data_IF_014054708725
#
_entry.id   IF_014054708725
#
_cell.length_a   1.000
_cell.length_b   1.000
_cell.length_c   1.000
_cell.angle_alpha   90.00
_cell.angle_beta   90.00
_cell.angle_gamma   90.00
#
_symmetry.space_group_name_H-M   'P 1'
#
loop_
_entity.id
_entity.type
_entity.pdbx_description
1 polymer ?
#
# COMPACT_ATOMS: atom_id res chain seq x y z
N UNK A 1 -41.17 3.59 16.75
CA UNK A 1 -41.59 5.00 16.82
C UNK A 1 -40.54 5.92 16.06
N UNK A 2 -40.92 6.12 14.86
CA UNK A 2 -40.53 6.54 13.55
C UNK A 2 -39.83 8.17 13.96
N UNK A 3 -38.59 8.35 13.93
CA UNK A 3 -38.19 9.25 13.87
C UNK A 3 -38.13 10.37 12.53
N UNK A 4 -39.41 10.73 11.88
CA UNK A 4 -39.19 11.53 10.83
C UNK A 4 -37.91 12.14 10.04
N UNK A 5 -37.15 11.91 9.71
CA UNK A 5 -35.98 12.99 9.27
C UNK A 5 -35.97 13.79 8.69
N UNK A 6 -35.87 14.90 9.02
CA UNK A 6 -35.78 16.51 9.07
C UNK A 6 -35.10 16.50 7.35
N UNK A 7 -35.49 16.55 6.23
CA UNK A 7 -35.18 16.81 4.88
C UNK A 7 -34.15 18.34 5.05
N UNK A 8 -33.51 18.03 4.89
CA UNK A 8 -32.93 19.25 5.15
C UNK A 8 -32.77 19.63 3.17
N UNK A 9 -32.79 20.77 2.88
CA UNK A 9 -33.13 21.18 1.51
C UNK A 9 -32.42 20.24 0.63
N UNK A 10 -32.82 19.18 -0.16
CA UNK A 10 -31.80 18.21 -0.56
C UNK A 10 -32.55 18.69 -1.82
N UNK A 11 -31.37 17.96 -2.39
CA UNK A 11 -31.81 17.52 -4.26
C UNK A 11 -33.05 17.00 -4.17
N UNK A 12 -33.73 17.74 -5.58
CA UNK A 12 -34.84 17.55 -5.67
C UNK A 12 -35.26 15.91 -6.00
N UNK A 13 -36.45 15.32 -5.55
CA UNK A 13 -36.78 14.00 -6.25
C UNK A 13 -37.06 13.83 -7.78
N UNK A 14 -37.04 14.84 -8.28
CA UNK A 14 -37.31 14.62 -10.01
C UNK A 14 -36.26 14.66 -10.14
N UNK A 15 -34.96 14.82 -10.01
CA UNK A 15 -33.83 14.94 -10.00
C UNK A 15 -32.91 13.71 -9.75
N UNK A 16 -33.30 12.98 -8.22
CA UNK A 16 -33.04 11.89 -8.50
C UNK A 16 -33.82 10.54 -9.38
N UNK A 17 -34.65 10.74 -10.13
CA UNK A 17 -35.55 10.05 -10.91
C UNK A 17 -34.61 9.97 -12.35
N UNK A 18 -34.75 11.28 -12.41
CA UNK A 18 -33.97 11.37 -13.78
C UNK A 18 -32.23 10.98 -13.97
N UNK A 19 -32.06 11.10 -12.80
CA UNK A 19 -30.39 10.42 -12.86
C UNK A 19 -30.54 9.20 -12.53
N UNK A 20 -31.77 8.45 -11.98
CA UNK A 20 -32.13 7.01 -12.28
C UNK A 20 -32.18 6.39 -13.42
N UNK A 21 -32.83 7.33 -14.11
CA UNK A 21 -32.86 6.90 -15.56
C UNK A 21 -31.64 7.29 -16.98
N UNK A 22 -30.40 7.71 -16.43
CA UNK A 22 -29.53 7.83 -16.64
C UNK A 22 -29.26 9.13 -17.48
N UNK A 23 -29.94 10.42 -16.92
CA UNK A 23 -29.89 11.49 -17.13
C UNK A 23 -28.12 11.96 -17.01
N UNK A 24 -27.02 12.33 -17.79
CA UNK A 24 -26.00 12.94 -17.13
C UNK A 24 -25.97 14.41 -16.99
N UNK A 25 -26.87 15.43 -17.59
CA UNK A 25 -27.25 16.43 -16.82
C UNK A 25 -27.43 16.54 -15.39
N UNK A 26 -28.44 15.41 -15.22
CA UNK A 26 -29.02 15.52 -13.54
C UNK A 26 -28.03 14.93 -12.79
N UNK A 27 -27.38 13.73 -13.40
CA UNK A 27 -26.43 13.40 -12.41
C UNK A 27 -25.12 14.81 -12.13
N UNK A 28 -24.75 15.23 -13.46
CA UNK A 28 -24.24 16.75 -13.38
C UNK A 28 -24.36 18.10 -12.32
N UNK A 29 -25.48 18.07 -11.86
CA UNK A 29 -26.70 18.70 -10.92
C UNK A 29 -26.41 17.99 -9.63
N UNK A 30 -26.57 16.51 -9.24
CA UNK A 30 -26.46 16.04 -8.22
C UNK A 30 -24.95 16.11 -8.10
N UNK A 31 -23.48 15.95 -8.65
CA UNK A 31 -22.24 16.10 -8.23
C UNK A 31 -22.12 17.71 -7.37
N UNK A 32 -22.76 18.73 -8.58
CA UNK A 32 -22.35 19.90 -7.73
C UNK A 32 -23.39 20.38 -6.51
N UNK A 33 -24.49 19.87 -6.41
CA UNK A 33 -24.89 19.66 -5.07
C UNK A 33 -24.39 19.23 -4.11
N UNK A 34 -24.17 17.74 -4.17
CA UNK A 34 -23.03 17.17 -3.55
C UNK A 34 -22.00 17.92 -3.02
N UNK A 35 -20.98 18.10 -3.66
CA UNK A 35 -19.57 19.09 -3.75
C UNK A 35 -19.89 20.23 -2.56
N UNK A 36 -21.16 21.07 -3.32
CA UNK A 36 -21.73 22.25 -2.47
C UNK A 36 -21.28 22.02 -1.02
N UNK A 37 -22.50 21.15 -1.03
CA UNK A 37 -23.14 20.69 0.68
C UNK A 37 -22.91 19.46 0.76
N UNK A 38 -22.06 18.61 1.61
CA UNK A 38 -22.00 17.57 2.45
C UNK A 38 -23.44 17.26 2.56
N UNK A 39 -23.70 17.82 3.29
CA UNK A 39 -25.25 17.79 3.83
C UNK A 39 -26.16 17.09 2.94
N UNK A 40 -25.50 17.44 1.94
CA UNK A 40 -26.85 16.93 0.52
C UNK A 40 -26.54 15.41 0.23
N UNK A 41 -25.59 14.68 0.36
CA UNK A 41 -25.43 13.48 0.65
C UNK A 41 -26.74 12.63 1.42
N UNK A 42 -27.24 11.82 0.28
CA UNK A 42 -28.22 10.72 1.49
C UNK A 42 -28.79 9.46 0.58
N UNK A 43 -29.04 8.86 1.18
CA UNK A 43 -29.22 7.26 0.80
C UNK A 43 -29.83 7.12 -1.02
N UNK A 44 -30.67 7.97 -1.27
CA UNK A 44 -31.16 7.87 -2.64
C UNK A 44 -30.29 8.77 -3.71
N UNK A 45 -29.45 9.06 -3.16
CA UNK A 45 -28.04 9.75 -3.96
C UNK A 45 -26.99 8.44 -4.35
N UNK A 46 -26.74 7.87 -2.97
CA UNK A 46 -26.28 6.42 -2.97
C UNK A 46 -26.66 5.75 -4.13
N UNK A 47 -28.08 5.36 -3.43
CA UNK A 47 -28.48 4.26 -4.78
C UNK A 47 -28.19 4.56 -6.16
N UNK A 48 -28.92 6.00 -6.70
CA UNK A 48 -28.49 6.19 -8.31
C UNK A 48 -26.89 6.10 -8.45
N UNK A 49 -26.07 6.59 -8.01
CA UNK A 49 -24.39 5.77 -7.54
C UNK A 49 -24.23 4.34 -7.80
N UNK A 50 -24.20 4.02 -7.09
CA UNK A 50 -24.76 2.41 -7.12
C UNK A 50 -25.18 1.58 -8.38
N UNK A 51 -26.38 2.14 -8.81
CA UNK A 51 -27.19 1.54 -10.05
C UNK A 51 -26.41 1.69 -10.66
N UNK A 52 -25.40 2.96 -11.35
CA UNK A 52 -25.21 2.90 -12.67
C UNK A 52 -23.32 2.65 -12.74
N UNK A 53 -22.43 1.72 -11.42
CA UNK A 53 -21.57 1.47 -11.12
C UNK A 53 -22.19 0.00 -11.06
N UNK A 54 -23.02 -0.66 -11.53
CA UNK A 54 -23.23 -1.71 -11.71
C UNK A 54 -22.44 -2.71 -12.55
N UNK A 55 -21.83 -3.45 -12.75
CA UNK A 55 -20.17 -4.16 -13.29
C UNK A 55 -21.04 -5.29 -14.72
N UNK A 56 -22.68 -5.26 -14.83
CA UNK A 56 -23.28 -5.86 -15.84
C UNK A 56 -22.85 -5.13 -17.21
N UNK A 57 -23.04 -3.88 -17.39
CA UNK A 57 -22.71 -3.26 -18.53
C UNK A 57 -21.10 -3.40 -19.13
N UNK A 58 -19.99 -3.85 -18.25
CA UNK A 58 -18.83 -4.35 -18.24
C UNK A 58 -18.76 -5.45 -19.14
N UNK A 59 -19.82 -6.40 -19.00
CA UNK A 59 -19.76 -7.56 -19.77
C UNK A 59 -19.70 -7.48 -21.04
N UNK A 60 -20.41 -6.77 -21.86
CA UNK A 60 -20.74 -6.26 -23.05
C UNK A 60 -19.54 -5.78 -23.84
N UNK A 61 -18.85 -5.25 -22.98
CA UNK A 61 -17.54 -4.25 -23.33
C UNK A 61 -16.95 -5.26 -24.03
N UNK A 62 -16.57 -5.36 -25.49
CA UNK A 62 -15.45 -5.80 -26.32
C UNK A 62 -14.22 -5.43 -26.13
N UNK A 63 -13.19 -6.06 -26.00
CA UNK A 63 -11.43 -5.36 -25.47
C UNK A 63 -11.55 -4.15 -26.64
N UNK A 64 -11.95 -3.97 -27.83
CA UNK A 64 -11.22 -3.23 -28.87
C UNK A 64 -12.84 -1.83 -29.52
N UNK A 65 -13.79 -2.21 -28.52
CA UNK A 65 -15.21 -0.99 -28.58
C UNK A 65 -15.15 0.40 -27.65
N UNK A 66 -13.85 0.67 -26.75
CA UNK A 66 -13.89 1.65 -26.00
C UNK A 66 -14.42 2.99 -26.69
N UNK A 67 -14.42 3.32 -27.72
CA UNK A 67 -14.97 4.33 -28.42
C UNK A 67 -16.19 4.23 -29.12
N UNK A 68 -17.13 2.90 -29.10
CA UNK A 68 -18.23 2.82 -29.49
C UNK A 68 -19.42 3.55 -28.72
N UNK A 69 -20.25 4.39 -29.72
CA UNK A 69 -21.34 5.61 -29.16
C UNK A 69 -22.57 4.29 -28.86
N UNK A 70 -22.62 3.28 -28.52
CA UNK A 70 -23.23 2.04 -27.78
C UNK A 70 -23.13 2.09 -26.30
N UNK A 71 -21.51 1.98 -26.23
CA UNK A 71 -20.73 2.32 -24.69
C UNK A 71 -20.43 3.41 -24.18
N UNK A 72 -20.73 4.31 -24.67
CA UNK A 72 -20.00 5.82 -24.65
C UNK A 72 -20.97 6.43 -23.14
N UNK A 73 -22.57 6.12 -23.35
CA UNK A 73 -23.33 6.90 -22.23
C UNK A 73 -22.84 6.02 -21.33
N UNK A 74 -22.87 4.55 -20.93
CA UNK A 74 -22.41 3.67 -19.86
C UNK A 74 -21.26 4.15 -19.22
N UNK A 75 -20.20 4.43 -19.71
CA UNK A 75 -18.50 5.01 -19.67
C UNK A 75 -19.06 6.54 -18.71
N UNK A 76 -19.95 7.25 -19.07
CA UNK A 76 -19.96 8.74 -19.14
C UNK A 76 -20.54 8.65 -17.81
N UNK A 77 -21.46 7.96 -17.50
CA UNK A 77 -22.49 7.77 -16.58
C UNK A 77 -21.59 7.35 -15.43
N UNK A 78 -20.83 6.55 -15.47
CA UNK A 78 -19.56 5.71 -14.14
C UNK A 78 -18.56 6.72 -14.28
N UNK A 79 -18.21 7.40 -14.85
CA UNK A 79 -17.26 8.33 -14.32
C UNK A 79 -17.80 9.69 -13.87
N UNK A 80 -19.04 9.87 -14.05
CA UNK A 80 -19.53 10.88 -12.86
C UNK A 80 -19.71 10.11 -11.98
N UNK A 81 -21.01 9.60 -11.56
CA UNK A 81 -20.77 8.95 -10.64
C UNK A 81 -19.47 8.12 -9.66
N UNK A 82 -18.32 7.59 -10.53
CA UNK A 82 -17.16 7.95 -9.30
C UNK A 82 -16.95 9.49 -8.41
N UNK A 83 -16.72 10.37 -8.87
CA UNK A 83 -16.81 11.69 -8.51
C UNK A 83 -17.95 11.91 -7.69
N UNK A 84 -18.72 11.46 -8.07
CA UNK A 84 -20.35 11.73 -6.50
C UNK A 84 -19.89 10.74 -5.68
N UNK A 85 -19.09 9.40 -5.99
CA UNK A 85 -19.15 8.29 -4.59
C UNK A 85 -17.93 9.39 -3.75
N UNK A 86 -17.00 9.86 -4.45
CA UNK A 86 -16.04 10.62 -3.69
C UNK A 86 -16.54 11.50 -2.52
N UNK A 87 -17.13 12.53 -3.09
CA UNK A 87 -18.04 13.59 -2.16
C UNK A 87 -18.44 12.30 -1.34
N UNK A 88 -19.39 11.59 -1.20
CA UNK A 88 -19.93 10.53 -0.72
C UNK A 88 -19.16 10.14 0.54
N UNK A 89 -18.23 9.71 0.28
CA UNK A 89 -17.53 8.79 0.76
C UNK A 89 -16.69 9.98 1.99
N UNK A 90 -16.61 11.46 1.51
CA UNK A 90 -16.11 12.54 2.98
C UNK A 90 -17.39 12.51 3.63
N UNK A 91 -18.85 12.44 2.86
CA UNK A 91 -19.91 12.71 3.87
C UNK A 91 -20.44 11.67 4.64
N UNK A 92 -19.83 10.06 4.78
CA UNK A 92 -20.03 9.19 5.50
C UNK A 92 -19.09 8.95 6.85
N UNK A 93 -17.67 9.55 6.63
CA UNK A 93 -17.04 9.90 7.34
C UNK A 93 -17.74 11.01 8.59
N UNK A 94 -18.78 12.19 7.55
CA UNK A 94 -19.27 13.05 9.12
C UNK A 94 -20.45 12.77 9.56
N UNK A 95 -21.26 11.78 8.77
CA UNK A 95 -22.68 11.13 9.26
C UNK A 95 -22.44 9.86 9.62
N UNK A 96 -22.30 9.41 10.93
CA UNK A 96 -23.01 7.68 11.35
C UNK A 96 -23.92 7.44 10.73
N UNK A 97 -25.23 8.36 10.53
CA UNK A 97 -26.56 7.90 10.61
C UNK A 97 -26.48 7.24 8.63
N UNK A 98 -25.72 8.04 7.53
CA UNK A 98 -25.63 8.33 6.54
C UNK A 98 -25.40 6.67 6.36
N UNK A 99 -24.00 6.64 7.05
CA UNK A 99 -23.26 5.34 6.97
C UNK A 99 -23.79 4.14 7.24
N UNK A 100 -24.49 4.15 8.03
CA UNK A 100 -25.35 2.57 8.72
C UNK A 100 -26.50 2.61 7.52
N UNK A 101 -27.35 3.64 6.94
CA UNK A 101 -28.08 3.20 5.49
C UNK A 101 -27.09 2.60 4.61
N UNK A 102 -26.14 3.42 3.99
CA UNK A 102 -25.32 3.32 2.96
C UNK A 102 -24.83 1.74 2.44
N UNK A 103 -24.26 1.58 3.70
CA UNK A 103 -23.35 0.41 4.18
C UNK A 103 -23.22 -0.38 3.51
N UNK A 104 -24.51 -1.43 3.09
CA UNK A 104 -24.73 -2.50 2.62
C UNK A 104 -24.86 -2.36 0.90
N UNK A 105 -25.37 -1.49 0.61
CA UNK A 105 -25.33 -1.01 -0.94
C UNK A 105 -23.73 -1.01 -1.35
N UNK A 106 -22.96 -0.03 -0.41
CA UNK A 106 -22.00 -0.02 -0.47
C UNK A 106 -20.93 -1.31 -0.87
N UNK A 107 -20.91 -2.39 0.29
CA UNK A 107 -20.61 -3.53 0.04
C UNK A 107 -20.75 -4.46 -1.06
N UNK A 108 -22.21 -4.61 -1.71
CA UNK A 108 -22.05 -4.86 -2.24
C UNK A 108 -22.01 -4.59 -3.78
N UNK A 109 -21.71 -3.01 -4.13
CA UNK A 109 -21.43 -2.32 -5.16
C UNK A 109 -19.63 -2.33 -5.35
N UNK A 110 -18.60 -2.34 -4.55
CA UNK A 110 -17.62 -2.10 -4.54
C UNK A 110 -16.82 -2.84 -5.29
N UNK A 111 -17.50 -4.19 -5.86
CA UNK A 111 -16.42 -4.84 -6.92
C UNK A 111 -16.82 -4.22 -7.93
N UNK A 112 -18.09 -3.93 -8.72
CA UNK A 112 -18.46 -2.88 -9.43
C UNK A 112 -17.75 -1.86 -9.71
N UNK A 113 -17.57 -0.93 -8.31
CA UNK A 113 -16.54 -0.05 -8.51
C UNK A 113 -14.95 0.01 -8.82
N UNK A 114 -14.54 -1.18 -8.25
CA UNK A 114 -13.67 -1.78 -8.74
C UNK A 114 -13.24 -1.87 -10.44
N UNK A 115 -14.05 -2.66 -10.75
CA UNK A 115 -14.20 -3.01 -12.25
C UNK A 115 -14.25 -1.71 -13.07
N UNK A 116 -15.34 -0.79 -12.55
CA UNK A 116 -15.08 1.12 -13.26
C UNK A 116 -13.98 1.35 -13.50
N UNK A 117 -13.18 0.88 -12.33
CA UNK A 117 -11.84 2.23 -12.40
C UNK A 117 -10.56 1.30 -13.33
N UNK A 118 -10.93 0.01 -12.71
CA UNK A 118 -9.92 -0.64 -13.93
C UNK A 118 -10.64 -0.42 -14.92
N UNK A 119 -11.58 -0.26 -15.92
CA UNK A 119 -12.08 -0.13 -16.85
C UNK A 119 -10.95 1.36 -17.65
N UNK A 120 -11.15 2.44 -17.12
CA UNK A 120 -10.75 3.29 -17.25
C UNK A 120 -9.13 3.39 -17.39
N UNK A 121 -8.51 2.73 -16.22
CA UNK A 121 -7.04 2.74 -16.73
C UNK A 121 -6.44 1.88 -17.98
N UNK A 122 -7.40 0.68 -18.16
CA UNK A 122 -7.48 0.13 -19.61
C UNK A 122 -7.87 0.99 -20.61
N UNK A 123 -8.36 1.82 -20.92
CA UNK A 123 -9.11 2.48 -21.75
C UNK A 123 -8.37 4.00 -21.82
N UNK A 124 -7.39 4.71 -20.70
CA UNK A 124 -6.73 5.47 -20.60
C UNK A 124 -5.13 5.58 -20.72
N UNK A 125 -4.57 4.04 -21.19
CA UNK A 125 -3.18 3.91 -21.37
C UNK A 125 -2.94 4.50 -23.14
N UNK A 126 -3.90 4.58 -23.96
CA UNK A 126 -3.79 5.16 -25.31
C UNK A 126 -3.80 6.60 -25.26
N UNK A 127 -4.79 7.29 -24.37
CA UNK A 127 -4.70 8.55 -24.57
C UNK A 127 -3.88 9.48 -23.95
N UNK A 128 -3.27 9.23 -22.51
CA UNK A 128 -2.45 10.04 -21.31
C UNK A 128 -1.35 10.46 -21.99
N UNK A 129 -0.91 9.65 -23.06
CA UNK A 129 0.17 9.79 -23.82
C UNK A 129 0.06 11.42 -24.59
N UNK A 130 -1.00 11.99 -25.08
CA UNK A 130 -1.27 13.08 -25.58
C UNK A 130 -2.25 14.25 -25.42
N UNK A 131 -3.26 14.29 -24.66
CA UNK A 131 -4.44 14.74 -24.54
C UNK A 131 -4.53 16.01 -23.65
N UNK A 132 -4.00 15.45 -22.25
CA UNK A 132 -4.48 16.63 -21.32
C UNK A 132 -3.50 16.65 -19.97
N UNK A 133 -2.48 16.74 -20.28
CA UNK A 133 -1.65 17.83 -19.38
C UNK A 133 -1.47 17.60 -17.89
N UNK A 134 -2.74 16.34 -17.73
CA UNK A 134 -2.84 16.02 -16.02
C UNK A 134 -2.11 14.88 -16.17
N UNK A 135 -0.86 14.40 -15.23
CA UNK A 135 -0.21 13.33 -15.18
C UNK A 135 -1.38 11.80 -14.97
N UNK A 136 -0.87 10.62 -15.26
CA UNK A 136 -1.27 9.81 -14.98
C UNK A 136 -1.52 9.26 -13.55
N UNK A 137 -0.68 10.16 -12.66
CA UNK A 137 -0.37 9.83 -11.42
C UNK A 137 -1.28 10.67 -10.56
N UNK A 138 -1.97 11.43 -11.00
CA UNK A 138 -3.22 12.12 -10.42
C UNK A 138 -4.01 11.50 -9.59
N UNK A 139 -4.61 10.90 -11.29
CA UNK A 139 -6.01 10.35 -11.07
C UNK A 139 -5.64 8.69 -10.74
N UNK A 140 -4.71 7.99 -10.75
CA UNK A 140 -4.03 7.14 -10.06
C UNK A 140 -4.28 7.36 -8.40
N UNK A 141 -4.18 8.44 -8.19
CA UNK A 141 -4.04 8.91 -6.61
C UNK A 141 -5.36 8.97 -6.42
N UNK A 142 -6.47 9.80 -7.39
CA UNK A 142 -7.76 10.00 -6.96
C UNK A 142 -8.37 8.85 -6.53
N UNK A 143 -8.38 7.88 -7.19
CA UNK A 143 -8.89 6.73 -7.05
C UNK A 143 -8.50 5.77 -5.96
N UNK A 144 -6.93 6.07 -5.47
CA UNK A 144 -6.32 5.28 -4.51
C UNK A 144 -6.98 6.00 -3.14
N UNK A 145 -7.14 7.00 -3.42
CA UNK A 145 -7.97 8.01 -2.18
C UNK A 145 -9.40 7.46 -1.44
N UNK A 146 -9.98 7.48 -3.03
CA UNK A 146 -11.52 7.47 -3.53
C UNK A 146 -11.49 5.94 -2.42
N UNK A 147 -10.90 5.03 -2.79
CA UNK A 147 -10.86 3.38 -2.60
C UNK A 147 -10.60 3.45 -1.18
N UNK A 148 -9.48 4.17 -0.48
CA UNK A 148 -9.38 3.87 1.27
C UNK A 148 -9.82 4.82 1.88
N UNK A 149 -10.57 5.92 1.23
CA UNK A 149 -12.05 6.85 1.77
C UNK A 149 -13.34 5.97 2.06
N UNK A 150 -13.82 5.24 1.13
CA UNK A 150 -14.59 3.91 1.41
C UNK A 150 -14.49 2.64 2.18
N UNK A 151 -13.67 2.52 1.87
CA UNK A 151 -12.71 1.66 2.85
C UNK A 151 -12.96 1.82 4.42
N UNK A 152 -12.93 2.99 5.10
CA UNK A 152 -12.67 3.82 5.91
C UNK A 152 -14.09 4.13 6.92
N UNK A 153 -15.08 4.34 5.48
CA UNK A 153 -16.31 4.61 5.81
C UNK A 153 -17.23 3.21 6.29
N UNK A 154 -16.37 2.59 5.99
CA UNK A 154 -16.89 0.89 6.21
C UNK A 154 -16.90 0.27 7.75
N UNK A 155 -18.04 -0.48 8.02
CA UNK A 155 -17.10 -1.60 9.12
C UNK A 155 -16.23 -2.09 8.88
N UNK A 156 -15.56 -2.86 9.90
CA UNK A 156 -14.70 -3.66 10.25
C UNK A 156 -14.78 -4.91 9.66
N UNK A 157 -16.40 -5.18 8.98
CA UNK A 157 -16.87 -6.29 8.59
C UNK A 157 -16.58 -6.35 7.14
N UNK A 158 -16.24 -5.43 6.33
CA UNK A 158 -15.83 -5.06 4.95
C UNK A 158 -14.81 -6.08 4.35
N UNK A 159 -13.71 -6.60 4.90
CA UNK A 159 -13.07 -7.98 4.62
C UNK A 159 -13.29 -8.48 3.76
N UNK A 160 -14.51 -8.59 3.53
CA UNK A 160 -15.20 -9.37 2.49
C UNK A 160 -14.55 -8.51 0.73
N UNK A 161 -14.45 -7.62 0.95
CA UNK A 161 -13.86 -6.59 0.02
C UNK A 161 -12.44 -6.55 -0.50
N UNK A 162 -11.74 -7.38 0.31
CA UNK A 162 -10.17 -7.94 0.01
C UNK A 162 -10.02 -9.18 -0.52
N UNK A 163 -11.38 -9.77 -0.55
CA UNK A 163 -11.25 -10.63 -1.07
C UNK A 163 -12.12 -11.11 -2.53
N UNK A 164 -11.91 -9.61 -3.03
CA UNK A 164 -12.70 -9.22 -4.51
C UNK A 164 -11.42 -9.98 -5.53
N UNK A 165 -11.40 -10.44 -6.71
CA UNK A 165 -10.89 -10.53 -8.12
C UNK A 165 -10.21 -9.52 -8.51
N UNK A 166 -11.73 -8.32 -8.53
CA UNK A 166 -11.21 -6.81 -9.29
C UNK A 166 -10.99 -6.13 -8.30
N UNK A 167 -10.87 -5.80 -7.41
CA UNK A 167 -10.36 -5.10 -6.39
C UNK A 167 -8.74 -5.32 -6.04
N UNK A 168 -8.22 -7.11 -6.49
CA UNK A 168 -7.07 -7.44 -6.58
C UNK A 168 -6.31 -7.07 -8.05
N UNK A 169 -7.15 -7.36 -8.97
CA UNK A 169 -6.48 -6.66 -9.74
C UNK A 169 -6.16 -5.21 -10.00
N UNK A 170 -7.30 -4.32 -9.52
CA UNK A 170 -6.88 -2.94 -9.64
C UNK A 170 -5.87 -2.71 -8.84
N UNK A 171 -5.55 -2.78 -7.57
CA UNK A 171 -4.28 -2.86 -6.57
C UNK A 171 -3.01 -3.24 -7.48
N UNK A 172 -2.92 -4.66 -8.11
CA UNK A 172 -1.48 -5.10 -8.71
C UNK A 172 -1.45 -4.30 -9.88
N UNK A 173 -2.69 -3.75 -10.25
CA UNK A 173 -2.23 -2.52 -11.49
C UNK A 173 -1.88 -1.21 -10.98
N UNK A 174 -2.21 -0.70 -9.98
CA UNK A 174 -1.89 0.79 -9.15
C UNK A 174 -0.89 0.65 -9.33
N UNK A 175 -0.01 -0.86 -8.45
CA UNK A 175 0.95 -0.95 -7.80
C UNK A 175 2.06 -0.79 -8.78
N UNK A 176 1.87 -1.60 -9.82
CA UNK A 176 2.61 -1.50 -10.95
C UNK A 176 2.74 -0.54 -12.22
N UNK A 177 1.85 0.08 -12.26
CA UNK A 177 1.68 1.78 -12.86
C UNK A 177 2.51 2.86 -12.74
N UNK A 178 3.69 2.85 -13.92
CA UNK A 178 4.25 3.71 -14.27
C UNK A 178 3.75 4.89 -15.08
N UNK A 179 4.22 6.24 -15.07
CA UNK A 179 3.63 7.31 -16.10
C UNK A 179 4.44 7.74 -17.10
N UNK A 180 3.52 8.44 -17.84
CA UNK A 180 4.98 8.62 -19.06
C UNK A 180 6.35 8.57 -19.08
N UNK A 181 6.57 9.24 -17.75
CA UNK A 181 8.29 9.45 -17.82
C UNK A 181 8.66 8.29 -17.01
N UNK A 182 8.21 6.99 -17.40
CA UNK A 182 8.62 5.96 -16.44
C UNK A 182 8.89 5.71 -15.41
N UNK A 183 8.54 6.60 -14.37
CA UNK A 183 8.10 6.76 -13.06
C UNK A 183 6.98 6.03 -12.40
N UNK A 184 6.88 5.44 -11.15
CA UNK A 184 5.71 5.05 -10.18
C UNK A 184 5.03 6.23 -9.90
N UNK A 185 3.93 5.57 -10.05
CA UNK A 185 3.35 6.98 -9.23
C UNK A 185 3.75 6.99 -7.33
N UNK A 186 4.03 8.26 -7.06
CA UNK A 186 4.57 8.44 -5.88
C UNK A 186 4.04 9.75 -5.35
N UNK A 187 3.07 10.36 -4.22
CA UNK A 187 2.51 11.20 -3.74
C UNK A 187 3.45 11.55 -2.68
N UNK A 188 4.37 13.12 -2.57
CA UNK A 188 4.47 13.86 -1.32
C UNK A 188 3.44 13.28 -0.31
N UNK A 189 3.68 13.35 0.69
CA UNK A 189 2.57 12.68 1.38
C UNK A 189 2.27 14.20 2.25
N UNK A 190 1.44 14.80 1.76
CA UNK A 190 0.95 16.46 2.31
C UNK A 190 -0.04 16.16 3.66
N UNK A 191 -0.67 14.91 3.87
CA UNK A 191 -1.59 14.56 4.87
C UNK A 191 -0.81 14.29 6.09
N UNK A 192 0.51 13.85 6.02
CA UNK A 192 1.46 12.79 6.84
C UNK A 192 0.97 11.33 6.51
N UNK A 193 0.23 11.44 5.72
CA UNK A 193 -1.32 10.22 5.13
C UNK A 193 -0.24 9.00 4.38
N UNK A 194 1.11 9.13 4.05
CA UNK A 194 0.95 7.84 3.26
C UNK A 194 0.82 7.82 1.63
N UNK A 195 1.57 6.92 0.90
CA UNK A 195 1.09 6.53 -0.08
C UNK A 195 0.11 5.88 0.01
N UNK A 196 -1.78 6.47 -0.74
CA UNK A 196 -2.79 5.89 -0.64
C UNK A 196 -2.72 3.74 -1.24
N UNK A 197 -2.16 4.07 -2.24
CA UNK A 197 -1.79 2.91 -2.76
C UNK A 197 -1.07 1.64 -1.90
N UNK A 198 0.12 2.21 -1.51
CA UNK A 198 0.67 1.23 -0.38
C UNK A 198 -0.15 0.77 0.83
N UNK A 199 -1.39 2.12 1.26
CA UNK A 199 -2.10 1.32 2.06
C UNK A 199 -2.87 0.59 1.95
N UNK A 200 -3.66 0.59 0.53
CA UNK A 200 -4.37 -0.35 0.19
C UNK A 200 -4.07 -1.78 -0.20
N UNK A 201 -2.60 -1.90 -0.67
CA UNK A 201 -1.79 -3.31 -1.15
C UNK A 201 -1.84 -3.78 0.60
N UNK A 202 -1.35 -2.86 1.79
CA UNK A 202 -0.88 -3.52 3.30
C UNK A 202 -2.46 -3.97 3.76
N UNK A 203 -3.49 -3.16 3.66
CA UNK A 203 -5.11 -3.77 3.98
C UNK A 203 -5.40 -5.06 3.23
N UNK A 204 -4.67 -5.15 1.97
CA UNK A 204 -4.82 -6.39 1.10
C UNK A 204 -3.87 -7.35 1.57
N UNK A 205 -3.43 -7.47 2.14
CA UNK A 205 -2.26 -7.98 2.70
C UNK A 205 -2.30 -8.83 4.32
N UNK A 206 -3.31 -7.63 5.22
CA UNK A 206 -3.69 -8.49 6.22
C UNK A 206 -4.67 -9.59 6.65
N UNK A 207 -5.47 -9.58 5.45
CA UNK A 207 -6.24 -11.00 4.58
C UNK A 207 -5.89 -11.99 4.27
N UNK A 208 -5.70 -13.32 4.41
CA UNK A 208 -5.58 -14.36 3.54
C UNK A 208 -5.85 -14.19 2.32
N UNK A 209 -7.18 -14.41 2.05
CA UNK A 209 -7.46 -14.32 0.57
C UNK A 209 -7.27 -13.17 -0.37
N UNK A 210 -7.06 -11.82 0.61
CA UNK A 210 -7.20 -10.80 -0.13
C UNK A 210 -5.26 -10.90 -0.45
N UNK A 211 -4.57 -11.82 0.23
CA UNK A 211 -3.16 -11.67 -0.47
C UNK A 211 -2.88 -12.74 -1.07
N UNK A 212 -3.68 -13.71 -1.33
CA UNK A 212 -3.59 -14.63 -2.27
C UNK A 212 -3.98 -14.32 -3.72
N UNK A 213 -4.97 -13.31 -3.77
CA UNK A 213 -5.86 -12.91 -5.14
C UNK A 213 -4.63 -11.65 -5.41
N UNK A 214 -4.21 -11.29 -4.67
CA UNK A 214 -3.34 -9.62 -5.12
C UNK A 214 -2.02 -10.47 -5.67
N UNK A 215 -1.49 -11.42 -4.91
CA UNK A 215 0.19 -11.94 -5.87
C UNK A 215 -0.83 -13.06 -7.08
N UNK A 216 -1.79 -13.47 -6.48
CA UNK A 216 -2.35 -13.98 -8.62
C UNK A 216 -2.37 -13.02 -9.59
N UNK A 217 -2.75 -12.15 -9.15
CA UNK A 217 -3.10 -10.71 -10.14
C UNK A 217 -2.10 -9.92 -10.31
N UNK A 218 -1.20 -9.76 -9.71
CA UNK A 218 0.38 -9.44 -9.98
C UNK A 218 0.97 -10.63 -11.11
N UNK A 219 0.76 -11.34 -11.19
CA UNK A 219 1.31 -13.08 -11.22
C UNK A 219 0.61 -13.03 -13.23
N UNK A 220 -0.63 -12.82 -13.25
CA UNK A 220 -1.62 -13.12 -14.25
C UNK A 220 -1.67 -11.27 -15.03
N UNK A 221 -1.00 -10.34 -14.69
CA UNK A 221 -1.13 -9.02 -15.40
C UNK A 221 -0.58 -9.00 -16.26
N UNK A 222 0.81 -9.56 -16.64
CA UNK A 222 1.25 -9.64 -18.32
C UNK A 222 2.84 -10.65 -17.92
N UNK A 223 3.83 -10.71 -18.90
CA UNK A 223 4.40 -12.23 -18.89
C UNK A 223 5.65 -11.51 -17.82
N UNK A 224 6.31 -10.26 -18.09
CA UNK A 224 7.40 -9.44 -17.22
C UNK A 224 6.74 -9.27 -15.70
N UNK A 225 5.56 -9.22 -15.59
CA UNK A 225 4.78 -9.00 -13.86
C UNK A 225 5.67 -8.81 -12.74
N UNK A 226 6.31 -10.10 -12.57
CA UNK A 226 7.16 -10.76 -11.37
C UNK A 226 8.13 -9.75 -11.22
N UNK A 227 9.14 -8.93 -12.62
CA UNK A 227 9.66 -8.15 -12.48
C UNK A 227 9.53 -6.70 -12.32
N UNK A 228 8.18 -6.21 -13.06
CA UNK A 228 7.25 -4.96 -13.04
C UNK A 228 7.03 -4.71 -11.39
N UNK A 229 6.84 -5.95 -10.82
CA UNK A 229 6.23 -6.13 -9.13
C UNK A 229 7.55 -5.59 -8.59
N UNK A 230 8.95 -6.12 -8.77
CA UNK A 230 9.84 -5.58 -8.10
C UNK A 230 10.27 -4.70 -7.90
N UNK A 231 10.73 -4.10 -9.88
CA UNK A 231 11.23 -2.49 -9.67
C UNK A 231 9.64 -1.64 -9.01
N UNK A 232 8.33 -1.72 -8.81
CA UNK A 232 8.07 -1.22 -8.28
C UNK A 232 8.29 -1.09 -6.52
N UNK A 233 8.00 -2.18 -6.19
CA UNK A 233 8.45 -2.32 -4.57
C UNK A 233 9.49 -1.43 -4.49
N UNK A 234 11.02 -1.79 -4.85
CA UNK A 234 11.87 -0.85 -4.77
C UNK A 234 11.81 0.31 -4.81
N UNK A 235 11.17 0.78 -5.93
CA UNK A 235 11.18 2.55 -6.36
C UNK A 235 10.15 2.89 -5.29
N UNK A 236 9.05 2.04 -4.31
CA UNK A 236 8.12 2.56 -3.20
C UNK A 236 9.28 2.93 -2.00
N UNK A 237 10.09 2.10 -1.54
CA UNK A 237 11.16 2.03 -1.08
C UNK A 237 11.65 3.40 -1.38
N UNK A 238 12.43 3.82 -2.12
CA UNK A 238 13.48 4.81 -2.06
C UNK A 238 12.26 6.09 -2.14
N UNK A 239 10.77 6.21 -2.56
CA UNK A 239 9.71 7.06 -2.25
C UNK A 239 9.46 7.40 -0.71
N UNK A 240 9.75 6.27 0.26
CA UNK A 240 9.97 6.64 1.49
C UNK A 240 11.08 7.31 1.46
N UNK A 241 11.80 7.28 1.91
CA UNK A 241 13.34 8.13 1.98
C UNK A 241 13.23 9.31 1.31
N UNK A 242 12.68 9.87 0.33
CA UNK A 242 12.60 10.92 -0.54
C UNK A 242 11.55 11.44 0.58
N UNK A 243 10.37 10.93 0.83
CA UNK A 243 9.09 11.50 1.52
C UNK A 243 9.91 12.02 3.41
N UNK A 244 10.81 11.19 3.87
CA UNK A 244 11.18 11.80 4.78
C UNK A 244 12.64 12.76 4.45
N UNK A 245 13.17 12.94 3.66
CA UNK A 245 13.73 14.40 3.01
C UNK A 245 13.28 15.23 3.04
N UNK A 246 12.06 15.25 2.56
CA UNK A 246 11.26 16.61 2.57
C UNK A 246 9.80 16.75 3.59
N UNK A 247 10.27 16.42 4.78
CA UNK A 247 9.95 16.71 6.08
C UNK A 247 8.51 15.56 6.18
N UNK A 248 8.64 14.85 6.04
CA UNK A 248 7.28 13.57 6.59
C UNK A 248 7.91 12.93 7.56
N UNK A 249 6.91 13.15 8.78
CA UNK A 249 7.40 12.12 10.20
C UNK A 249 7.93 10.71 9.92
N UNK A 250 8.75 11.08 10.59
CA UNK A 250 9.52 9.60 10.31
C UNK A 250 8.75 8.31 11.45
N UNK A 251 8.37 7.85 12.33
CA UNK A 251 7.35 7.23 12.47
C UNK A 251 6.29 6.21 11.12
N UNK A 252 5.56 7.80 10.38
CA UNK A 252 4.71 7.03 9.21
C UNK A 252 6.41 6.69 8.26
N UNK A 253 6.81 7.34 8.00
CA UNK A 253 7.93 6.57 7.12
C UNK A 253 8.19 5.17 7.25
N UNK A 254 8.97 5.08 8.91
CA UNK A 254 9.51 3.74 9.17
C UNK A 254 7.90 2.92 9.03
N UNK A 255 6.89 3.22 9.17
CA UNK A 255 5.44 1.81 8.95
C UNK A 255 5.37 1.59 7.68
N UNK A 256 5.55 3.08 6.75
CA UNK A 256 5.88 2.62 5.03
C UNK A 256 6.41 1.31 4.47
N UNK A 257 7.77 1.59 4.86
CA UNK A 257 8.59 1.09 5.05
C UNK A 257 8.73 -0.72 5.26
N UNK A 258 8.32 -0.75 7.16
CA UNK A 258 8.13 -1.75 7.17
C UNK A 258 7.00 -2.36 6.57
N UNK A 259 5.89 -1.98 6.15
CA UNK A 259 4.70 -2.87 5.56
C UNK A 259 5.45 -3.28 4.20
N UNK A 260 6.02 -2.30 3.29
CA UNK A 260 6.91 -2.63 2.11
C UNK A 260 8.32 -4.21 2.59
N UNK A 261 8.82 -3.96 3.51
CA UNK A 261 9.05 -5.76 3.99
C UNK A 261 8.05 -6.59 3.88
N UNK A 262 7.13 -6.62 4.44
CA UNK A 262 5.80 -7.72 4.89
C UNK A 262 5.51 -7.87 3.79
N UNK A 263 5.27 -6.62 2.55
CA UNK A 263 4.72 -7.19 0.78
C UNK A 263 5.66 -8.37 0.33
N UNK A 264 7.11 -7.69 0.65
CA UNK A 264 8.17 -8.25 -0.17
C UNK A 264 8.46 -9.83 0.88
N UNK A 265 8.22 -9.98 1.93
CA UNK A 265 8.26 -11.65 2.53
C UNK A 265 7.64 -12.06 2.43
N UNK A 266 5.76 -11.70 2.01
CA UNK A 266 4.39 -12.47 1.83
C UNK A 266 4.74 -13.01 0.59
N UNK A 267 5.33 -12.02 -0.73
CA UNK A 267 5.79 -12.36 -1.95
C UNK A 267 6.65 -13.58 -2.43
N UNK A 268 7.87 -13.73 -1.51
CA UNK A 268 8.92 -14.87 -1.57
C UNK A 268 8.17 -16.15 -1.18
N UNK A 269 7.48 -15.77 0.06
CA UNK A 269 6.75 -17.45 0.61
C UNK A 269 5.63 -17.80 -0.65
N UNK A 270 5.12 -16.55 -1.30
CA UNK A 270 3.65 -17.35 -2.52
C UNK A 270 4.44 -18.00 -3.16
N UNK A 271 5.13 -17.48 -4.14
CA UNK A 271 5.43 -18.32 -5.48
C UNK A 271 6.89 -18.26 -5.83
N UNK A 272 7.30 -19.27 -6.32
CA UNK A 272 9.02 -19.21 -7.33
C UNK A 272 9.55 -18.63 -8.04
N UNK A 273 8.43 -17.62 -8.62
CA UNK A 273 8.59 -16.79 -9.86
C UNK A 273 8.96 -15.55 -9.16
N UNK A 274 8.28 -14.86 -7.92
CA UNK A 274 8.52 -13.54 -7.44
C UNK A 274 9.58 -14.07 -6.38
N UNK A 275 9.57 -14.75 -5.93
CA UNK A 275 11.12 -15.18 -5.34
C UNK A 275 12.23 -14.89 -6.08
N UNK A 276 12.11 -15.36 -7.45
CA UNK A 276 13.26 -15.15 -8.61
C UNK A 276 13.50 -13.79 -8.66
N UNK A 277 12.40 -13.25 -9.17
CA UNK A 277 12.29 -11.90 -9.62
C UNK A 277 13.16 -10.95 -8.59
N UNK A 278 12.61 -11.23 -7.30
CA UNK A 278 13.23 -10.38 -5.68
C UNK A 278 14.21 -10.31 -5.76
N UNK A 279 14.92 -11.82 -5.77
CA UNK A 279 16.26 -11.58 -5.78
C UNK A 279 16.93 -11.15 -6.54
N UNK A 280 16.72 -11.56 -8.37
CA UNK A 280 17.35 -11.08 -9.14
C UNK A 280 17.30 -9.84 -9.30
N UNK A 281 16.48 -8.71 -8.91
CA UNK A 281 16.36 -7.76 -9.00
C UNK A 281 16.92 -6.98 -7.78
N UNK A 282 17.90 -7.68 -6.92
CA UNK A 282 18.31 -7.68 -5.98
C UNK A 282 17.65 -6.54 -4.10
N UNK A 283 16.26 -6.94 -4.18
CA UNK A 283 15.41 -5.85 -4.04
C UNK A 283 15.56 -6.04 -2.05
N UNK A 284 16.19 -7.18 -1.81
CA UNK A 284 16.98 -7.30 -0.19
C UNK A 284 17.61 -6.00 0.25
N UNK A 285 19.02 -5.92 -0.92
CA UNK A 285 19.96 -4.99 -1.24
C UNK A 285 19.40 -3.48 -0.74
N UNK A 286 18.67 -3.32 -2.05
CA UNK A 286 18.15 -1.71 -1.77
C UNK A 286 16.76 -1.42 -1.01
N UNK A 287 16.24 -2.37 -0.16
CA UNK A 287 15.39 -2.16 0.66
C UNK A 287 15.84 -2.17 2.17
N UNK A 288 17.15 -2.76 2.52
CA UNK A 288 18.03 -2.86 3.47
C UNK A 288 18.63 -1.61 3.50
N UNK A 289 19.13 -1.02 2.21
CA UNK A 289 20.19 0.37 2.48
C UNK A 289 18.98 1.27 2.74
N UNK A 290 17.59 1.31 2.16
CA UNK A 290 16.52 2.18 2.60
C UNK A 290 16.34 2.31 3.94
N UNK A 291 16.04 0.75 4.48
CA UNK A 291 16.08 0.71 6.56
C UNK A 291 17.06 1.57 7.06
N UNK A 292 18.78 1.15 6.71
CA UNK A 292 20.10 1.65 6.88
C UNK A 292 20.06 3.23 7.39
N UNK A 293 19.26 3.88 5.90
CA UNK A 293 19.40 5.32 6.08
C UNK A 293 18.38 6.04 6.92
N UNK A 294 17.56 5.36 7.49
CA UNK A 294 16.51 6.17 8.00
C UNK A 294 16.91 5.95 9.90
N UNK A 295 17.34 4.49 9.77
CA UNK A 295 18.36 4.15 11.54
C UNK A 295 18.94 4.90 11.93
N UNK A 296 19.95 5.45 10.85
CA UNK A 296 20.95 6.64 11.37
C UNK A 296 20.33 7.66 12.26
N UNK A 297 19.05 7.99 11.54
CA UNK A 297 18.26 9.62 12.10
C UNK A 297 17.50 9.06 13.77
N UNK A 298 17.39 7.16 13.41
CA UNK A 298 16.41 7.42 14.80
C UNK A 298 17.75 6.94 16.08
N UNK A 299 18.62 6.61 15.77
CA UNK A 299 19.82 6.42 16.59
C UNK A 299 20.56 7.48 16.92
N UNK A 300 20.06 8.92 16.43
CA UNK A 300 21.26 10.12 16.97
C UNK A 300 19.95 11.15 17.38
N UNK A 301 18.94 11.04 17.37
CA UNK A 301 18.26 12.17 17.95
C UNK A 301 16.88 11.42 18.30
N UNK A 302 16.35 11.00 18.63
CA UNK A 302 14.84 10.39 19.49
C UNK A 302 14.51 8.99 20.32
N UNK A 303 14.14 9.58 21.45
CA UNK A 303 14.19 8.50 22.38
C UNK A 303 12.62 7.90 22.46
N UNK A 304 12.46 7.67 20.78
CA UNK A 304 10.89 7.33 20.56
C UNK A 304 11.00 5.42 20.57
N UNK A 305 10.85 5.08 21.17
CA UNK A 305 11.00 3.51 21.93
C UNK A 305 9.94 2.98 20.48
N UNK A 306 9.05 3.53 19.84
CA UNK A 306 7.85 3.37 19.10
C UNK A 306 9.08 2.82 17.73
N UNK A 307 9.81 3.86 17.80
CA UNK A 307 10.45 3.65 15.88
C UNK A 307 11.62 3.17 16.72
N UNK A 308 12.32 2.82 17.52
CA UNK A 308 13.12 1.30 17.58
C UNK A 308 12.76 0.06 17.28
N UNK A 309 11.48 -0.30 17.88
CA UNK A 309 10.56 -1.22 17.98
C UNK A 309 10.17 -1.85 16.42
N UNK A 310 10.09 -1.12 15.62
CA UNK A 310 9.98 -0.60 14.36
C UNK A 310 10.80 -1.35 13.55
N UNK A 311 12.12 -0.72 14.06
CA UNK A 311 13.15 -0.92 13.45
C UNK A 311 13.44 -2.46 14.06
N UNK A 312 13.59 -3.13 14.70
CA UNK A 312 13.45 -4.39 15.36
C UNK A 312 12.93 -4.90 14.89
N UNK A 313 11.44 -4.55 14.27
CA UNK A 313 10.78 -5.31 13.39
C UNK A 313 11.22 -5.60 12.08
N UNK A 314 11.54 -4.59 11.53
CA UNK A 314 12.06 -4.55 9.89
C UNK A 314 13.41 -5.43 9.76
N UNK A 315 14.03 -5.40 11.36
CA UNK A 315 15.29 -6.19 10.74
C UNK A 315 15.26 -7.62 10.58
N UNK A 316 14.10 -7.66 11.66
CA UNK A 316 13.38 -9.03 11.73
C UNK A 316 13.26 -9.53 10.40
N UNK A 317 12.30 -8.69 10.03
CA UNK A 317 11.45 -9.61 8.49
C UNK A 317 12.57 -9.67 7.36
N UNK A 318 13.58 -8.46 7.60
CA UNK A 318 14.75 -8.39 6.44
C UNK A 318 15.46 -10.09 6.48
N UNK A 319 16.01 -10.34 7.38
CA UNK A 319 16.02 -11.62 7.84
C UNK A 319 15.66 -12.53 7.82
N UNK A 320 14.05 -12.80 7.93
CA UNK A 320 13.56 -13.78 7.71
C UNK A 320 12.66 -14.18 6.77
N UNK A 321 13.03 -12.78 5.16
CA UNK A 321 12.98 -12.54 4.30
C UNK A 321 13.76 -13.23 3.36
N UNK A 322 15.34 -13.31 3.93
CA UNK A 322 16.43 -13.88 3.20
C UNK A 322 16.08 -15.30 3.99
N UNK A 323 16.16 -15.83 5.12
CA UNK A 323 16.02 -17.72 5.17
C UNK A 323 14.81 -17.94 4.60
N UNK A 324 13.71 -17.29 3.89
CA UNK A 324 12.42 -17.90 3.43
C UNK A 324 12.99 -18.21 1.65
N UNK A 325 13.84 -17.69 1.24
CA UNK A 325 14.49 -18.37 0.03
C UNK A 325 15.23 -20.04 0.39
N UNK A 326 14.20 -20.52 0.28
CA UNK A 326 14.57 -21.78 0.86
C UNK A 326 14.70 -23.02 -0.67
N UNK A 327 14.32 -22.36 -1.86
CA UNK A 327 14.81 -23.14 -3.49
C UNK A 327 15.74 -23.76 -3.40
N UNK A 328 17.07 -22.83 -3.28
CA UNK A 328 18.40 -23.46 -3.51
C UNK A 328 19.34 -22.56 -2.92
N UNK A 329 19.99 -23.69 -1.90
CA UNK A 329 21.08 -22.94 -1.17
C UNK A 329 22.17 -21.47 -1.64
N UNK A 330 22.04 -21.78 -3.20
CA UNK A 330 22.99 -20.74 -3.66
C UNK A 330 22.03 -19.29 -3.74
N UNK A 331 20.78 -19.50 -3.84
CA UNK A 331 20.29 -18.30 -3.26
C UNK A 331 20.01 -17.45 -2.14
N UNK A 332 20.31 -18.49 -1.09
CA UNK A 332 20.20 -17.83 0.42
C UNK A 332 21.69 -17.03 0.23
N UNK A 333 22.75 -17.88 0.20
CA UNK A 333 24.47 -16.93 0.13
C UNK A 333 23.78 -15.70 -0.57
N UNK A 334 23.46 -15.74 -1.78
CA UNK A 334 23.62 -14.46 -2.51
C UNK A 334 22.83 -13.58 -2.07
N UNK A 335 21.62 -14.05 -1.49
CA UNK A 335 20.74 -12.92 -0.47
C UNK A 335 20.95 -12.52 0.68
N UNK A 336 21.99 -13.25 1.51
CA UNK A 336 22.74 -12.75 2.37
C UNK A 336 24.10 -11.74 2.00
N UNK A 337 24.56 -12.16 1.20
CA UNK A 337 25.38 -11.31 0.32
C UNK A 337 24.85 -9.44 0.04
N UNK A 338 23.72 -9.59 -0.77
CA UNK A 338 22.71 -8.56 -0.83
C UNK A 338 22.48 -7.78 0.31
N UNK A 339 21.98 -8.95 1.16
CA UNK A 339 21.75 -8.49 2.41
C UNK A 339 22.63 -7.47 3.48
N UNK A 340 23.77 -7.61 3.44
CA UNK A 340 25.36 -7.45 3.90
C UNK A 340 25.12 -6.17 3.35
N UNK A 341 25.44 -6.23 1.83
CA UNK A 341 25.90 -5.00 1.02
C UNK A 341 24.76 -3.95 1.18
N UNK A 342 23.72 -4.31 1.44
CA UNK A 342 22.44 -3.09 1.96
C UNK A 342 22.84 -2.68 3.64
N UNK A 343 24.12 -3.00 4.04
CA UNK A 343 24.31 -2.51 5.28
C UNK A 343 23.51 -3.15 6.48
N UNK A 344 22.97 -4.30 6.06
CA UNK A 344 22.39 -5.07 7.54
C UNK A 344 22.93 -4.98 8.66
N UNK A 345 24.74 -5.07 8.91
CA UNK A 345 25.38 -5.34 9.95
C UNK A 345 25.50 -4.33 10.51
N UNK A 346 25.43 -2.69 9.72
CA UNK A 346 25.52 -1.61 10.59
C UNK A 346 24.12 -1.35 11.27
N UNK A 347 23.11 -1.79 10.35
CA UNK A 347 21.74 -1.70 10.96
C UNK A 347 21.91 -2.44 12.38
N UNK A 348 22.21 -4.00 12.61
CA UNK A 348 22.66 -4.34 14.06
C UNK A 348 23.70 -3.47 14.54
N UNK A 349 24.52 -2.74 14.33
CA UNK A 349 25.35 -2.18 14.94
C UNK A 349 24.45 -0.98 15.64
N UNK A 350 23.74 -0.14 14.59
CA UNK A 350 22.81 0.73 15.41
C UNK A 350 21.80 0.19 16.49
N UNK A 351 21.31 -0.88 16.29
CA UNK A 351 20.22 -1.48 17.06
C UNK A 351 21.08 -1.40 18.33
N UNK A 352 22.24 -2.52 18.74
CA UNK A 352 23.06 -2.81 19.70
C UNK A 352 23.45 -1.41 20.31
N UNK A 353 23.34 -0.07 19.83
CA UNK A 353 24.23 1.32 20.07
C UNK A 353 22.84 1.57 20.77
N UNK A 354 21.97 1.46 20.76
CA UNK A 354 20.57 2.10 21.78
C UNK A 354 20.40 1.12 22.46
N UNK A 355 20.69 0.41 22.76
CA UNK A 355 20.41 -0.23 24.35
C UNK A 355 21.01 0.78 25.50
N UNK A 356 20.51 0.50 26.28
CA UNK A 356 20.64 1.40 27.65
C UNK A 356 22.42 0.57 28.38
N UNK A 357 22.73 1.31 28.74
CA UNK A 357 23.95 1.20 29.03
C UNK A 357 23.57 0.19 30.75
N UNK A 358 24.19 -0.92 30.96
CA UNK A 358 23.82 -1.59 31.65
C UNK A 358 24.24 -1.19 33.25
N UNK A 359 22.67 -0.32 33.78
CA UNK A 359 22.79 0.27 35.02
C UNK A 359 21.66 -0.63 35.66
N UNK A 360 22.57 -1.81 36.81
CA UNK A 360 21.71 -2.67 37.46
C UNK A 360 21.16 -1.80 38.69
N UNK A 361 20.71 -0.76 38.53
CA UNK A 361 19.24 -0.09 39.34
C UNK A 361 18.34 0.42 37.85
N UNK A 362 18.85 0.00 36.58
CA UNK A 362 17.35 0.61 35.71
C UNK A 362 16.58 -0.96 35.20
N UNK A 363 16.77 -1.98 35.99
CA UNK A 363 16.42 -3.60 35.86
C UNK A 363 14.49 -3.96 36.23
N UNK A 364 13.67 -2.62 35.94
CA UNK A 364 12.35 -2.42 36.37
C UNK A 364 11.28 -2.91 35.73
N UNK A 365 11.97 -2.44 33.93
CA UNK A 365 11.01 -2.40 33.10
C UNK A 365 11.30 -3.32 31.82
N UNK A 366 10.22 -4.42 31.64
CA UNK A 366 10.24 -5.64 30.95
C UNK A 366 10.29 -5.41 29.74
N UNK A 367 10.13 -4.20 28.96
CA UNK A 367 10.67 -3.93 27.53
C UNK A 367 11.45 -3.61 27.41
N UNK A 368 12.70 -3.26 27.96
CA UNK A 368 13.91 -3.57 27.53
C UNK A 368 15.03 -4.34 27.42
N UNK A 369 14.16 -5.39 28.78
CA UNK A 369 14.38 -7.07 28.20
C UNK A 369 13.87 -7.93 27.00
N UNK A 370 12.64 -7.67 26.35
CA UNK A 370 12.52 -7.81 25.20
C UNK A 370 13.08 -7.91 23.89
N UNK A 371 13.48 -6.42 24.08
CA UNK A 371 13.86 -6.19 22.71
C UNK A 371 15.45 -6.38 22.85
N UNK A 372 16.12 -6.27 24.06
CA UNK A 372 17.53 -7.11 24.26
C UNK A 372 17.67 -8.25 23.68
N UNK A 373 16.77 -9.57 24.20
CA UNK A 373 16.23 -10.75 24.15
C UNK A 373 16.30 -11.05 22.53
N UNK A 374 15.20 -10.04 21.67
CA UNK A 374 14.53 -10.00 20.22
C UNK A 374 16.44 -9.64 19.29
N UNK A 375 17.30 -8.56 19.98
CA UNK A 375 18.48 -8.07 19.02
C UNK A 375 19.37 -9.71 19.44
N UNK A 376 19.36 -10.27 20.66
CA UNK A 376 20.42 -11.49 20.76
C UNK A 376 19.88 -13.02 19.79
N UNK A 377 18.38 -12.65 19.79
CA UNK A 377 17.76 -13.68 18.65
C UNK A 377 18.34 -13.57 17.20
N UNK A 378 18.09 -11.54 16.76
CA UNK A 378 18.92 -11.76 15.33
C UNK A 378 20.10 -11.63 14.86
N UNK A 379 21.06 -11.66 16.26
CA UNK A 379 22.45 -11.46 15.92
C UNK A 379 22.84 -13.42 16.15
N UNK A 380 22.23 -13.90 16.61
CA UNK A 380 22.69 -15.27 16.81
C UNK A 380 21.60 -16.10 15.58
N UNK A 381 20.54 -15.50 15.38
CA UNK A 381 20.34 -16.19 13.88
C UNK A 381 20.70 -16.31 12.47
N UNK A 382 21.56 -14.67 12.46
CA UNK A 382 22.24 -14.31 10.93
C UNK A 382 23.33 -14.69 11.44
N UNK A 383 24.23 -14.88 12.20
CA UNK A 383 25.43 -15.59 12.50
C UNK A 383 25.42 -17.14 12.48
N UNK A 384 24.19 -18.09 12.50
CA UNK A 384 24.16 -19.36 12.03
C UNK A 384 24.29 -19.46 10.45
N UNK A 385 23.62 -18.37 9.87
CA UNK A 385 23.99 -18.43 8.00
C UNK A 385 25.09 -18.16 7.78
N UNK A 386 25.56 -17.35 8.21
CA UNK A 386 27.38 -16.33 7.78
C UNK A 386 28.05 -17.42 7.89
N UNK A 387 28.27 -18.63 8.17
CA UNK A 387 29.45 -19.51 7.79
C UNK A 387 30.19 -20.08 6.95
N UNK A 388 29.61 -19.30 5.55
CA UNK A 388 29.64 -19.69 4.29
C UNK A 388 30.89 -18.88 3.54
N UNK A 389 31.74 -19.43 3.50
CA UNK A 389 33.39 -18.68 2.86
C UNK A 389 33.06 -17.54 2.00
N UNK A 390 32.02 -17.76 1.04
CA UNK A 390 31.73 -15.96 0.72
C UNK A 390 30.82 -15.25 0.91
N UNK A 391 30.17 -15.52 2.18
CA UNK A 391 29.41 -14.64 3.13
C UNK A 391 30.35 -14.30 3.97
N UNK A 392 31.31 -14.98 4.72
CA UNK A 392 32.46 -14.21 5.28
C UNK A 392 33.68 -13.46 4.64
N UNK A 393 33.66 -13.60 3.63
CA UNK A 393 34.76 -13.07 2.71
C UNK A 393 34.12 -11.76 2.78
N UNK A 394 32.59 -11.62 2.37
CA UNK A 394 31.98 -9.70 2.00
C UNK A 394 31.69 -9.29 3.52
N UNK A 395 31.76 -10.38 4.37
CA UNK A 395 31.37 -9.61 6.31
C UNK A 395 32.76 -9.09 6.13
N UNK A 396 33.99 -9.59 5.50
CA UNK A 396 35.38 -9.10 5.94
C UNK A 396 35.33 -7.82 5.25
N UNK A 397 35.33 -7.68 3.74
CA UNK A 397 34.70 -6.54 2.63
C UNK A 397 34.12 -5.24 3.52
N UNK A 398 33.31 -5.77 4.65
CA UNK A 398 32.33 -4.92 5.35
C UNK A 398 33.22 -4.05 7.09
N UNK A 399 34.26 -4.34 6.92
CA UNK A 399 35.08 -4.51 8.39
C UNK A 399 34.61 -3.19 9.03
N UNK A 400 34.04 -2.14 8.67
CA UNK A 400 33.56 -0.64 9.77
C UNK A 400 32.51 -0.88 9.97
N UNK A 401 31.74 -2.15 9.61
CA UNK A 401 29.96 -2.33 9.62
C UNK A 401 30.53 -3.28 10.96
N UNK A 402 31.56 -4.19 10.90
CA UNK A 402 31.80 -5.34 11.56
C UNK A 402 32.53 -4.76 13.63
N UNK A 403 32.99 -3.51 12.72
CA UNK A 403 33.71 -2.85 13.98
C UNK A 403 32.65 -2.48 15.19
N UNK A 404 31.63 -1.88 14.45
CA UNK A 404 30.36 -1.17 14.73
C UNK A 404 29.97 -2.18 15.70
N UNK A 405 28.98 -3.20 14.99
CA UNK A 405 28.50 -4.39 15.71
C UNK A 405 29.71 -4.65 16.87
N UNK A 406 30.48 -5.09 16.71
CA UNK A 406 31.33 -5.81 18.22
C UNK A 406 31.27 -4.81 19.27
N UNK A 407 31.78 -3.76 18.90
CA UNK A 407 31.55 -2.23 20.04
C UNK A 407 30.00 -2.55 20.94
N UNK A 408 29.03 -2.64 19.96
CA UNK A 408 27.73 -2.80 20.66
C UNK A 408 27.35 -4.22 21.37
N UNK A 409 28.31 -4.99 20.73
CA UNK A 409 28.08 -6.58 21.50
C UNK A 409 28.61 -6.44 22.73
N UNK A 410 29.44 -5.57 22.90
CA UNK A 410 30.36 -5.85 23.97
C UNK A 410 29.52 -5.28 25.44
N UNK A 411 28.25 -4.33 24.72
CA UNK A 411 27.29 -3.87 26.28
C UNK A 411 26.39 -4.82 26.31
N UNK A 412 26.54 -5.82 25.53
CA UNK A 412 25.22 -6.92 25.77
C UNK A 412 26.07 -8.51 26.72
N UNK A 413 27.37 -8.20 27.42
CA UNK A 413 28.04 -9.03 28.23
C UNK A 413 27.79 -8.48 29.21
#
# INVERSE_FOLDING_TARGET
MSRAFRVASGISKQLITEASNGSLYSLSQIQRAVHSNPGSSSLDVAKVVFKHLDPAPLARFQSDSWDSEENRPHSDRAAKCLHILSDISVALHKDPVLRDFVEDGLAASLDGVCQWINHYFESIRPTLGNVLGVGVDVELFAYAKLLLALLKAGHPGWCVCWSSPAYAKLLARMWMTKNAKGRFAMAPTEDNGGCPIQKLVFLCMDAEPGRELFFEAVLMAHPDSAKRFTEATIARGKGCLYSFRIGVYLPCVLEFLHVLLIINLRGVLYTPLLQRALSKGRCLKELTADVVALAQDVGTGTGDNSALNLLHAMASTLLATVLSFAIENDSINRNLCDLIDGGYVNLLGILTATLPENDPAISTRGVEDRITENLIYLISSFSRYTIVPRVISRLLDSRSQLDGLLQGCHKLQ
#
